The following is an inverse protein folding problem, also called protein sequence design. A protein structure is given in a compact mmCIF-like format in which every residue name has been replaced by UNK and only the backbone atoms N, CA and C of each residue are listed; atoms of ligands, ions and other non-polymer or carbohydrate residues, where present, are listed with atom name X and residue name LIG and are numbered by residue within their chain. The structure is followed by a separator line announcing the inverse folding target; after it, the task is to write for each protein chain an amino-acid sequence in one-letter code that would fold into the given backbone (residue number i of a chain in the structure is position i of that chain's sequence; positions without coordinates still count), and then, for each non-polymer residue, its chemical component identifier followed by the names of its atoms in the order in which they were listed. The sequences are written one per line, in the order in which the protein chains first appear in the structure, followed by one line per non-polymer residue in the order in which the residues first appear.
data_IF_984761621099
#
_entry.id   IF_984761621099
#
_cell.length_a   1.000
_cell.length_b   1.000
_cell.length_c   1.000
_cell.angle_alpha   90.00
_cell.angle_beta   90.00
_cell.angle_gamma   90.00
#
_symmetry.space_group_name_H-M   'P 1'
#
loop_
_entity.id
_entity.type
_entity.pdbx_description
1 polymer ?
#
# COMPACT_ATOMS: atom_id res chain seq x y z
N UNK A 1 -23.05 73.19 37.77
CA UNK A 1 -24.22 73.16 36.73
C UNK A 1 -24.37 72.01 35.90
N UNK A 2 -25.77 71.43 36.35
CA UNK A 2 -26.12 70.47 35.36
C UNK A 2 -26.14 69.49 34.73
N UNK A 3 -25.54 68.43 34.79
CA UNK A 3 -25.71 66.92 33.93
C UNK A 3 -26.35 66.07 34.56
N UNK A 4 -27.91 66.11 33.47
CA UNK A 4 -29.24 65.32 33.81
C UNK A 4 -28.75 63.64 33.31
N UNK A 5 -28.96 62.87 34.38
CA UNK A 5 -28.75 62.03 34.00
C UNK A 5 -29.87 61.09 33.24
N UNK A 6 -30.54 60.38 32.02
CA UNK A 6 -30.65 59.94 31.35
C UNK A 6 -31.15 58.36 31.90
N UNK A 7 -31.89 58.44 32.79
CA UNK A 7 -32.37 56.97 33.10
C UNK A 7 -33.15 55.92 31.88
N UNK A 8 -32.75 55.14 31.90
CA UNK A 8 -33.29 53.89 30.90
C UNK A 8 -33.87 53.64 31.39
N UNK A 9 -35.15 53.72 31.42
CA UNK A 9 -36.47 53.26 31.54
C UNK A 9 -36.19 51.89 31.53
N UNK A 10 -36.41 51.13 32.31
CA UNK A 10 -36.87 49.54 32.27
C UNK A 10 -37.88 48.92 31.65
N UNK A 11 -38.59 49.05 30.71
CA UNK A 11 -40.32 48.78 30.45
C UNK A 11 -40.47 47.63 30.48
N UNK A 12 -40.67 47.18 31.80
CA UNK A 12 -41.71 45.55 32.31
C UNK A 12 -42.85 45.69 32.63
N UNK A 13 -43.52 46.32 32.09
CA UNK A 13 -44.95 46.47 31.36
C UNK A 13 -45.47 46.21 29.70
N UNK A 14 -44.82 44.47 29.60
CA UNK A 14 -45.58 44.24 28.54
C UNK A 14 -46.84 43.81 28.53
N UNK A 15 -48.18 44.07 27.95
CA UNK A 15 -49.34 43.39 28.62
C UNK A 15 -49.28 42.37 27.80
N UNK A 16 -50.42 41.48 28.68
CA UNK A 16 -50.49 39.97 28.72
C UNK A 16 -50.39 39.39 26.98
N UNK A 17 -50.33 39.87 26.45
CA UNK A 17 -50.08 39.32 24.79
C UNK A 17 -48.22 38.96 25.08
N UNK A 18 -47.47 39.07 25.63
CA UNK A 18 -46.22 38.42 25.31
C UNK A 18 -45.87 36.84 25.58
N UNK A 19 -46.66 36.28 26.39
CA UNK A 19 -46.29 35.07 26.25
C UNK A 19 -46.70 34.22 25.12
N UNK A 20 -47.62 34.82 24.87
CA UNK A 20 -48.75 34.01 23.40
C UNK A 20 -48.00 34.87 22.15
N UNK A 21 -47.65 35.82 22.01
CA UNK A 21 -46.69 36.16 21.12
C UNK A 21 -45.48 35.38 20.88
N UNK A 22 -44.97 34.99 22.27
CA UNK A 22 -43.11 34.29 22.19
C UNK A 22 -43.59 33.14 21.90
N UNK A 23 -44.90 32.58 22.05
CA UNK A 23 -45.25 31.02 21.97
C UNK A 23 -45.67 30.87 20.08
N UNK A 24 -46.17 32.09 19.67
CA UNK A 24 -46.29 31.95 18.25
C UNK A 24 -45.05 32.23 17.59
N UNK A 25 -44.18 32.91 17.90
CA UNK A 25 -42.46 33.37 17.57
C UNK A 25 -41.89 31.72 17.09
N UNK A 26 -42.21 30.63 18.58
CA UNK A 26 -41.30 29.59 18.41
C UNK A 26 -42.12 28.81 17.39
N UNK A 27 -43.10 28.95 17.53
CA UNK A 27 -43.92 28.13 15.84
C UNK A 27 -43.46 28.42 14.55
N UNK A 28 -43.23 30.03 14.45
CA UNK A 28 -43.25 30.11 13.30
C UNK A 28 -41.88 31.29 13.46
N UNK A 29 -40.93 30.46 13.23
CA UNK A 29 -39.34 31.07 13.45
C UNK A 29 -39.07 31.99 12.42
N UNK A 30 -39.56 31.36 10.96
CA UNK A 30 -39.49 31.72 9.45
C UNK A 30 -40.19 32.94 9.59
N UNK A 31 -41.13 33.84 10.24
CA UNK A 31 -41.61 35.25 10.45
C UNK A 31 -40.38 36.13 10.62
N UNK A 32 -39.61 35.68 11.95
CA UNK A 32 -39.04 36.51 12.71
C UNK A 32 -37.46 36.57 11.66
N UNK A 33 -37.05 35.25 11.03
CA UNK A 33 -35.86 35.38 10.31
C UNK A 33 -35.84 35.89 8.97
N UNK A 34 -36.76 36.17 8.04
CA UNK A 34 -37.14 36.39 7.25
C UNK A 34 -37.14 38.19 7.18
N UNK A 35 -37.62 38.95 7.98
CA UNK A 35 -37.61 40.23 8.47
C UNK A 35 -36.52 40.33 8.99
N UNK A 36 -35.31 41.00 7.91
CA UNK A 36 -34.05 42.15 8.33
C UNK A 36 -34.45 43.01 8.96
N UNK A 37 -35.66 43.84 8.22
CA UNK A 37 -36.02 45.43 9.14
C UNK A 37 -35.88 45.29 10.34
N UNK A 38 -36.78 44.23 10.72
CA UNK A 38 -37.24 43.88 12.39
C UNK A 38 -36.04 43.88 13.36
N UNK A 39 -36.03 42.73 12.80
CA UNK A 39 -34.28 42.31 13.38
C UNK A 39 -33.37 43.42 13.53
N UNK A 40 -33.03 44.06 12.28
CA UNK A 40 -32.20 45.27 12.11
C UNK A 40 -32.77 46.66 13.74
N UNK A 41 -34.16 46.97 13.41
CA UNK A 41 -34.45 48.20 14.57
C UNK A 41 -34.28 47.51 15.94
N UNK A 42 -34.90 45.94 15.96
CA UNK A 42 -34.37 45.26 17.35
C UNK A 42 -33.05 45.23 17.90
N UNK A 43 -32.03 45.63 17.24
CA UNK A 43 -30.42 45.47 17.46
C UNK A 43 -30.09 44.00 17.15
N UNK A 44 -31.09 42.99 16.68
CA UNK A 44 -30.39 41.85 16.59
C UNK A 44 -29.86 41.84 15.17
N UNK A 45 -28.46 42.14 14.81
CA UNK A 45 -28.39 42.08 13.71
C UNK A 45 -27.53 40.54 13.10
N UNK A 46 -28.63 39.65 12.26
CA UNK A 46 -27.76 38.78 12.17
C UNK A 46 -26.28 38.67 11.89
N UNK A 47 -25.59 38.00 12.31
CA UNK A 47 -23.72 38.23 12.43
C UNK A 47 -23.58 37.74 11.15
N UNK A 48 -23.57 38.44 10.31
CA UNK A 48 -23.14 38.11 8.59
C UNK A 48 -22.34 37.25 8.30
N UNK A 49 -21.87 36.40 9.48
CA UNK A 49 -20.77 35.08 9.41
C UNK A 49 -21.61 33.88 9.67
N UNK A 50 -22.98 33.73 10.45
CA UNK A 50 -23.73 32.47 10.82
C UNK A 50 -24.38 31.73 8.94
N UNK A 51 -23.40 31.28 8.15
CA UNK A 51 -23.50 30.24 7.49
C UNK A 51 -23.98 29.33 7.92
N UNK A 52 -25.48 29.37 8.34
CA UNK A 52 -26.68 28.37 7.94
C UNK A 52 -26.35 27.19 7.42
N UNK A 53 -26.10 26.17 8.18
CA UNK A 53 -25.33 25.01 7.11
C UNK A 53 -26.42 24.46 7.05
N UNK A 54 -27.40 24.17 5.82
CA UNK A 54 -28.42 23.92 5.99
C UNK A 54 -27.95 22.07 5.59
N UNK A 55 -29.24 20.83 6.30
CA UNK A 55 -28.72 19.86 6.36
C UNK A 55 -27.76 18.76 5.03
N UNK A 56 -28.16 19.74 3.96
CA UNK A 56 -27.73 18.96 2.76
C UNK A 56 -26.52 19.43 2.81
N UNK A 57 -25.59 20.73 3.41
CA UNK A 57 -24.39 20.99 3.25
C UNK A 57 -23.47 20.48 4.19
N UNK A 58 -23.98 19.84 5.49
CA UNK A 58 -23.54 18.65 6.97
C UNK A 58 -23.32 17.91 6.03
N UNK A 59 -24.21 16.90 5.24
CA UNK A 59 -24.23 15.37 4.69
C UNK A 59 -23.26 15.75 3.39
N UNK A 60 -23.19 17.02 3.06
CA UNK A 60 -22.15 16.88 1.47
C UNK A 60 -20.39 16.76 2.51
N UNK A 61 -20.30 17.71 3.80
CA UNK A 61 -19.30 18.02 4.45
C UNK A 61 -19.19 16.58 5.35
N UNK A 62 -19.83 15.94 5.92
CA UNK A 62 -19.73 14.55 6.12
C UNK A 62 -19.29 13.33 5.28
N UNK A 63 -19.76 13.28 4.65
CA UNK A 63 -19.25 12.18 2.94
C UNK A 63 -18.12 12.52 2.38
N UNK A 64 -17.44 14.07 2.33
CA UNK A 64 -16.45 14.20 1.95
C UNK A 64 -15.35 13.99 3.29
N UNK A 65 -15.33 14.00 4.14
CA UNK A 65 -14.47 13.94 5.25
C UNK A 65 -14.69 12.34 5.76
N UNK A 66 -15.58 11.58 5.24
CA UNK A 66 -15.70 10.24 5.30
C UNK A 66 -14.66 9.52 4.27
N UNK A 67 -14.51 10.20 3.13
CA UNK A 67 -14.05 9.97 1.86
C UNK A 67 -12.75 10.11 2.30
N UNK A 68 -12.33 11.44 2.66
CA UNK A 68 -11.30 11.72 3.06
C UNK A 68 -9.96 11.04 4.17
N UNK A 69 -10.61 10.83 5.42
CA UNK A 69 -10.39 9.76 6.18
C UNK A 69 -10.17 8.25 5.54
N UNK A 70 -11.36 7.49 5.03
CA UNK A 70 -11.15 6.33 4.16
C UNK A 70 -9.85 6.48 3.30
N UNK A 71 -9.56 7.34 2.67
CA UNK A 71 -7.99 7.20 1.19
C UNK A 71 -7.05 7.33 2.49
N UNK A 72 -7.00 8.30 3.65
CA UNK A 72 -6.05 8.17 4.52
C UNK A 72 -5.92 7.25 5.11
N UNK A 73 -6.84 6.34 5.24
CA UNK A 73 -6.45 4.90 6.30
C UNK A 73 -5.98 3.87 5.36
N UNK A 74 -6.26 3.74 3.89
CA UNK A 74 -5.87 3.07 2.97
C UNK A 74 -3.87 3.65 2.55
N UNK A 75 -3.62 4.78 2.40
CA UNK A 75 -2.46 5.25 2.57
C UNK A 75 -1.69 4.69 3.57
N UNK A 76 -2.32 5.22 5.26
CA UNK A 76 -1.61 4.75 6.42
C UNK A 76 -1.47 2.97 6.05
N UNK A 77 -2.58 2.39 5.55
CA UNK A 77 -2.16 0.53 5.79
C UNK A 77 -1.00 0.12 4.61
N UNK A 78 -1.20 1.04 3.20
CA UNK A 78 -0.03 0.54 2.18
C UNK A 78 1.35 0.71 3.36
N UNK A 79 1.56 2.26 3.67
CA UNK A 79 2.44 2.40 3.84
C UNK A 79 3.11 1.56 5.13
N UNK A 80 2.39 1.27 6.39
CA UNK A 80 2.98 0.08 7.03
C UNK A 80 3.04 -1.49 6.71
N UNK A 81 2.29 -1.87 5.62
CA UNK A 81 2.78 -2.94 4.83
C UNK A 81 4.33 -2.56 4.18
N UNK A 82 4.74 -1.88 3.33
CA UNK A 82 5.94 -1.69 2.64
C UNK A 82 6.70 -1.52 3.43
N UNK A 83 6.61 -0.62 4.88
CA UNK A 83 7.55 -0.67 5.48
C UNK A 83 7.94 -1.82 6.36
N UNK A 84 6.79 -3.26 6.90
CA UNK A 84 6.53 -4.40 7.47
C UNK A 84 7.90 -4.90 6.48
N UNK A 85 7.69 -5.10 4.71
CA UNK A 85 7.88 -5.64 3.82
C UNK A 85 9.48 -5.37 3.71
N UNK A 86 9.66 -4.26 3.85
CA UNK A 86 11.40 -3.31 3.46
C UNK A 86 12.27 -4.55 4.96
N UNK A 87 11.64 -3.86 6.27
CA UNK A 87 12.15 -4.95 7.28
C UNK A 87 12.49 -6.22 7.26
N UNK A 88 11.61 -7.17 6.95
CA UNK A 88 11.63 -8.91 6.62
C UNK A 88 12.57 -8.87 5.80
N UNK A 89 12.57 -7.89 4.38
CA UNK A 89 13.33 -7.91 3.58
C UNK A 89 15.47 -7.90 3.96
N UNK A 90 15.27 -6.86 5.10
CA UNK A 90 16.44 -6.49 5.23
C UNK A 90 17.00 -7.97 6.29
N UNK A 91 15.73 -8.23 7.30
CA UNK A 91 16.68 -9.53 8.07
C UNK A 91 17.01 -10.90 6.86
N UNK A 92 15.94 -11.03 6.18
CA UNK A 92 16.52 -11.96 5.20
C UNK A 92 17.69 -11.58 4.29
N UNK A 93 17.95 -10.64 3.95
CA UNK A 93 19.36 -10.15 3.18
C UNK A 93 20.22 -10.51 4.48
N UNK A 94 20.30 -10.62 5.78
CA UNK A 94 21.45 -10.86 6.73
C UNK A 94 21.50 -12.41 6.55
N UNK A 95 20.42 -13.04 6.73
CA UNK A 95 20.17 -14.54 6.83
C UNK A 95 20.67 -15.04 5.68
N UNK A 96 20.86 -14.42 4.12
CA UNK A 96 21.66 -14.99 3.10
C UNK A 96 23.23 -14.68 2.99
N UNK A 97 23.44 -13.40 3.66
CA UNK A 97 24.90 -13.21 3.73
C UNK A 97 25.82 -14.47 4.59
N UNK A 98 24.52 -14.94 5.45
CA UNK A 98 25.82 -16.11 5.99
C UNK A 98 25.86 -17.60 5.31
N UNK A 99 25.11 -17.54 4.26
CA UNK A 99 24.87 -18.72 3.20
C UNK A 99 26.73 -19.53 3.11
N UNK A 100 26.71 -20.02 3.07
CA UNK A 100 28.22 -21.21 3.02
C UNK A 100 28.60 -21.81 1.98
N UNK A 101 27.07 -22.13 0.99
CA UNK A 101 27.82 -22.75 -0.47
C UNK A 101 26.35 -22.43 -1.12
N UNK A 102 26.33 -22.73 -2.56
CA UNK A 102 25.47 -22.37 -3.11
C UNK A 102 23.96 -23.26 -2.43
N UNK A 103 24.18 -24.35 -1.91
CA UNK A 103 22.64 -25.40 -2.02
C UNK A 103 22.29 -24.62 -0.11
N UNK A 104 23.00 -23.83 0.37
CA UNK A 104 22.96 -23.78 1.86
C UNK A 104 22.03 -22.00 1.49
N UNK A 105 22.90 -21.39 0.06
CA UNK A 105 22.20 -20.24 0.14
C UNK A 105 20.61 -20.35 -0.84
N UNK A 106 20.22 -21.32 -1.73
CA UNK A 106 19.15 -21.93 -2.54
C UNK A 106 17.80 -22.19 -0.85
N UNK A 107 18.20 -23.23 -0.01
CA UNK A 107 17.64 -23.55 1.05
C UNK A 107 17.40 -22.28 2.04
N UNK A 108 18.01 -21.10 2.26
CA UNK A 108 17.90 -20.13 3.08
C UNK A 108 16.62 -19.11 2.34
N UNK A 109 16.90 -18.85 0.97
CA UNK A 109 16.08 -18.31 0.26
C UNK A 109 14.75 -18.84 0.05
N UNK A 110 14.41 -19.96 -0.08
CA UNK A 110 12.79 -20.35 -0.47
C UNK A 110 12.68 -20.79 1.40
N UNK A 111 13.44 -20.73 2.17
CA UNK A 111 13.16 -20.73 3.85
C UNK A 111 12.44 -19.67 4.02
N UNK A 112 13.20 -18.44 3.98
CA UNK A 112 12.59 -16.91 4.11
C UNK A 112 11.72 -16.80 3.56
N UNK A 113 11.18 -17.26 2.56
CA UNK A 113 10.42 -16.63 1.69
C UNK A 113 8.77 -17.42 1.57
N UNK A 114 9.48 -18.44 2.35
CA UNK A 114 8.32 -18.90 3.10
C UNK A 114 7.58 -18.31 4.40
N UNK A 115 9.07 -18.07 5.17
CA UNK A 115 8.42 -18.22 6.83
C UNK A 115 8.16 -16.60 6.75
N UNK A 116 8.50 -15.83 5.69
CA UNK A 116 8.44 -13.97 6.23
C UNK A 116 7.79 -13.67 5.52
N UNK A 117 7.51 -14.11 4.15
CA UNK A 117 6.85 -13.67 2.94
C UNK A 117 5.49 -14.57 2.56
N UNK A 118 5.32 -15.46 3.43
CA UNK A 118 4.40 -16.34 3.17
C UNK A 118 4.17 -16.86 1.62
N UNK A 119 5.09 -16.92 0.63
CA UNK A 119 5.28 -17.33 -0.45
C UNK A 119 5.19 -18.87 -0.50
N UNK A 120 4.82 -19.31 -1.37
CA UNK A 120 4.59 -21.02 -1.67
C UNK A 120 6.24 -21.58 -1.74
N UNK A 121 7.11 -20.99 -2.69
CA UNK A 121 8.29 -21.38 -3.00
C UNK A 121 8.96 -20.20 -2.96
N UNK A 122 10.37 -20.34 -3.70
CA UNK A 122 11.69 -19.59 -4.13
C UNK A 122 12.77 -20.47 -4.42
N UNK A 123 13.18 -19.76 -5.95
CA UNK A 123 14.12 -21.25 -6.38
C UNK A 123 15.44 -19.81 -7.16
N UNK A 124 16.33 -20.70 -6.94
CA UNK A 124 17.31 -20.41 -7.92
C UNK A 124 17.40 -21.39 -9.19
N UNK A 125 17.48 -20.44 -10.51
CA UNK A 125 17.21 -21.09 -11.70
C UNK A 125 18.47 -20.82 -12.63
N UNK A 126 19.26 -21.72 -12.86
CA UNK A 126 20.36 -21.62 -14.29
C UNK A 126 20.18 -22.64 -14.96
N UNK A 127 20.69 -21.54 -15.93
CA UNK A 127 19.93 -22.26 -17.06
C UNK A 127 21.43 -22.83 -18.21
N UNK A 128 20.79 -24.57 -18.43
CA UNK A 128 22.45 -24.83 -19.43
C UNK A 128 22.79 -23.99 -20.42
N UNK A 129 24.21 -24.48 -20.69
CA UNK A 129 24.80 -25.60 -20.68
C UNK A 129 25.74 -25.64 -18.87
N UNK A 130 26.33 -26.95 -18.78
CA UNK A 130 26.79 -26.88 -17.24
C UNK A 130 26.14 -27.52 -15.93
N UNK A 131 26.32 -27.77 -15.06
CA UNK A 131 25.66 -28.13 -13.68
C UNK A 131 25.35 -27.14 -13.18
N UNK A 132 24.42 -27.40 -12.45
CA UNK A 132 24.15 -26.88 -11.56
C UNK A 132 24.10 -26.79 -10.38
N UNK A 133 24.35 -26.02 -8.99
CA UNK A 133 24.54 -26.47 -8.08
C UNK A 133 23.35 -27.30 -7.49
N UNK A 134 23.33 -28.23 -6.17
CA UNK A 134 22.45 -28.98 -5.36
C UNK A 134 21.02 -27.88 -5.20
N UNK A 135 20.40 -28.12 -5.13
CA UNK A 135 18.99 -26.93 -4.78
C UNK A 135 18.55 -25.88 -5.86
N UNK A 136 19.79 -26.15 -6.63
CA UNK A 136 19.01 -25.08 -7.95
C UNK A 136 18.33 -25.53 -8.86
N UNK A 137 17.28 -24.96 -9.57
CA UNK A 137 16.43 -25.64 -11.07
C UNK A 137 17.46 -25.17 -12.09
N UNK A 138 17.66 -25.73 -12.87
CA UNK A 138 18.07 -26.55 -14.09
C UNK A 138 17.00 -25.88 -15.16
N UNK A 139 17.74 -25.17 -15.93
CA UNK A 139 16.47 -24.29 -17.10
C UNK A 139 16.99 -24.97 -18.36
N UNK A 140 16.19 -25.70 -19.40
CA UNK A 140 16.57 -25.70 -20.61
C UNK A 140 17.40 -24.67 -21.66
N UNK A 141 18.23 -24.72 -22.73
CA UNK A 141 18.77 -23.32 -23.07
C UNK A 141 17.37 -22.25 -23.49
N UNK A 142 18.05 -21.40 -23.49
CA UNK A 142 16.81 -20.18 -23.93
C UNK A 142 15.77 -20.04 -23.04
N UNK A 143 15.25 -20.18 -21.89
CA UNK A 143 14.40 -20.78 -21.22
C UNK A 143 13.92 -19.09 -20.22
N UNK A 144 15.76 -18.64 -20.16
CA UNK A 144 15.70 -17.32 -19.74
C UNK A 144 14.80 -15.71 -20.79
N UNK A 145 15.73 -16.45 -21.54
CA UNK A 145 15.05 -15.28 -22.80
C UNK A 145 13.40 -15.25 -23.09
N UNK A 146 13.29 -16.81 -23.18
CA UNK A 146 11.37 -17.12 -23.41
C UNK A 146 10.81 -16.69 -21.92
N UNK A 147 11.37 -16.65 -21.05
CA UNK A 147 10.58 -16.34 -19.55
C UNK A 147 10.48 -14.55 -19.79
N UNK A 148 11.21 -13.98 -19.63
CA UNK A 148 11.32 -12.67 -19.66
C UNK A 148 11.92 -12.13 -20.87
N UNK A 149 11.97 -12.26 -21.88
CA UNK A 149 12.51 -12.06 -22.97
C UNK A 149 13.83 -11.55 -23.39
N UNK A 150 14.25 -11.12 -24.08
CA UNK A 150 16.05 -11.08 -24.87
C UNK A 150 16.50 -9.40 -23.58
N UNK A 151 16.17 -8.75 -23.66
CA UNK A 151 16.42 -7.44 -22.90
C UNK A 151 15.55 -7.49 -21.07
N UNK A 152 14.43 -8.25 -21.05
CA UNK A 152 13.79 -8.13 -19.82
C UNK A 152 14.19 -8.93 -18.37
N UNK A 153 14.77 -7.95 -17.50
CA UNK A 153 15.11 -8.20 -16.21
C UNK A 153 14.51 -8.39 -15.29
N UNK A 154 12.85 -8.60 -15.05
CA UNK A 154 11.75 -8.82 -14.21
C UNK A 154 10.64 -8.99 -15.06
N UNK A 155 9.99 -10.43 -14.55
CA UNK A 155 8.37 -10.42 -14.98
C UNK A 155 7.86 -10.37 -13.55
N UNK A 156 6.51 -10.20 -13.23
CA UNK A 156 5.40 -10.42 -12.11
C UNK A 156 4.02 -10.96 -13.19
N UNK A 157 3.47 -11.83 -12.66
CA UNK A 157 2.15 -12.19 -12.95
C UNK A 157 1.52 -13.71 -12.77
N UNK A 158 0.62 -14.60 -13.87
CA UNK A 158 0.18 -15.45 -13.44
C UNK A 158 1.69 -16.32 -13.85
N UNK A 159 1.38 -17.26 -13.08
CA UNK A 159 1.97 -18.62 -13.17
C UNK A 159 2.18 -19.58 -14.20
N UNK A 160 3.19 -19.40 -15.39
CA UNK A 160 2.38 -20.44 -16.59
C UNK A 160 3.44 -21.67 -16.39
N UNK A 161 4.68 -21.87 -15.72
CA UNK A 161 5.90 -22.45 -15.54
C UNK A 161 6.08 -23.23 -14.59
N UNK A 162 5.22 -23.38 -13.60
CA UNK A 162 5.42 -23.99 -12.41
C UNK A 162 6.42 -24.63 -12.25
N UNK A 163 5.92 -26.19 -12.74
CA UNK A 163 6.78 -27.22 -12.77
C UNK A 163 8.69 -27.20 -12.91
N UNK A 164 9.05 -25.97 -13.71
CA UNK A 164 9.98 -26.01 -13.99
C UNK A 164 10.65 -25.29 -13.21
N UNK A 165 10.08 -24.15 -12.40
CA UNK A 165 10.52 -23.17 -12.12
C UNK A 165 10.86 -23.69 -10.27
N UNK A 166 9.51 -24.31 -9.78
CA UNK A 166 9.03 -24.35 -8.76
C UNK A 166 9.16 -26.10 -8.10
N UNK A 167 9.43 -27.04 -9.17
CA UNK A 167 9.20 -28.44 -9.06
C UNK A 167 8.26 -29.01 -8.36
N UNK A 168 7.73 -29.83 -7.50
CA UNK A 168 6.92 -30.36 -6.46
C UNK A 168 5.91 -29.26 -6.45
N UNK A 169 6.53 -28.10 -6.39
CA UNK A 169 5.61 -27.00 -4.87
C UNK A 169 4.61 -26.21 -6.35
N UNK A 170 5.07 -26.43 -7.53
CA UNK A 170 4.32 -25.70 -8.44
C UNK A 170 3.30 -25.30 -8.28
N UNK A 171 2.40 -26.80 -8.39
CA UNK A 171 1.30 -26.79 -7.77
C UNK A 171 0.51 -25.68 -7.07
N UNK A 172 0.83 -25.38 -6.07
CA UNK A 172 0.72 -24.56 -4.90
C UNK A 172 1.06 -23.11 -5.66
N UNK A 173 1.71 -22.28 -6.66
CA UNK A 173 2.03 -21.26 -6.94
C UNK A 173 0.70 -20.74 -7.79
N UNK A 174 -0.07 -19.50 -7.80
CA UNK A 174 -1.07 -18.93 -8.57
C UNK A 174 -0.56 -17.82 -9.38
N UNK A 175 0.86 -16.79 -8.36
CA UNK A 175 1.31 -16.12 -9.20
C UNK A 175 2.98 -15.80 -9.31
N UNK A 176 3.77 -15.31 -9.59
CA UNK A 176 4.93 -14.96 -9.70
C UNK A 176 5.65 -14.23 -10.27
N UNK A 177 6.92 -14.13 -9.60
CA UNK A 177 7.94 -13.01 -9.84
C UNK A 177 9.05 -13.67 -9.80
N UNK A 178 10.09 -13.08 -11.34
CA UNK A 178 10.75 -13.56 -11.78
C UNK A 178 11.80 -12.62 -11.88
N UNK A 179 12.93 -12.89 -11.74
CA UNK A 179 14.24 -10.99 -11.94
C UNK A 179 15.47 -12.31 -12.62
N UNK A 180 16.01 -11.63 -13.44
CA UNK A 180 17.12 -11.95 -14.26
C UNK A 180 18.40 -11.90 -13.19
N UNK A 181 19.20 -12.66 -13.11
CA UNK A 181 20.84 -12.71 -12.61
C UNK A 181 21.81 -12.85 -13.91
N UNK A 182 22.66 -11.97 -13.70
CA UNK A 182 24.24 -12.49 -14.16
C UNK A 182 25.17 -12.94 -13.45
N UNK A 183 25.32 -13.85 -13.49
CA UNK A 183 26.27 -14.96 -12.91
C UNK A 183 27.59 -14.84 -13.31
N UNK A 184 28.61 -15.32 -12.67
CA UNK A 184 29.91 -15.16 -12.93
C UNK A 184 30.26 -14.34 -14.51
N UNK A 185 29.85 -12.98 -14.25
CA UNK A 185 30.61 -11.80 -15.03
C UNK A 185 29.52 -11.95 -16.40
N UNK A 186 28.52 -12.83 -15.92
CA UNK A 186 26.87 -13.29 -17.32
C UNK A 186 27.67 -14.20 -18.31
N UNK A 187 28.78 -15.14 -17.80
CA UNK A 187 29.16 -16.71 -18.03
C UNK A 187 27.78 -17.69 -18.55
N UNK A 188 26.60 -17.29 -17.70
CA UNK A 188 25.80 -17.83 -17.93
C UNK A 188 24.24 -17.51 -17.47
N UNK A 189 22.88 -17.83 -17.75
CA UNK A 189 22.21 -17.06 -17.87
C UNK A 189 21.03 -17.54 -16.74
N UNK A 190 20.95 -17.16 -15.88
CA UNK A 190 19.72 -17.39 -14.73
C UNK A 190 18.83 -16.54 -14.07
N UNK A 191 17.80 -17.10 -13.06
CA UNK A 191 16.98 -15.94 -12.34
C UNK A 191 16.57 -16.65 -10.91
N UNK A 192 16.45 -15.57 -10.73
CA UNK A 192 15.44 -15.97 -9.29
C UNK A 192 14.04 -15.81 -9.20
N UNK A 193 13.31 -17.14 -9.19
CA UNK A 193 11.54 -17.13 -9.42
C UNK A 193 11.43 -17.32 -8.06
N UNK A 194 10.03 -16.26 -7.47
CA UNK A 194 9.65 -16.40 -6.41
C UNK A 194 7.82 -16.52 -6.83
N UNK A 195 7.41 -17.41 -5.86
CA UNK A 195 5.82 -17.94 -6.26
C UNK A 195 5.20 -17.69 -5.05
N UNK A 196 3.99 -17.19 -5.28
CA UNK A 196 3.19 -16.98 -4.40
C UNK A 196 1.59 -17.69 -4.85
N UNK A 197 1.04 -18.49 -3.05
CA UNK A 197 -0.32 -19.27 -3.42
C UNK A 197 -1.51 -18.57 -3.82
N UNK A 198 -1.04 -16.88 -3.56
CA UNK A 198 -2.44 -15.87 -3.89
C UNK A 198 -2.38 -15.94 -5.56
N UNK A 199 -2.87 -15.94 -6.21
CA UNK A 199 -3.12 -15.37 -7.55
C UNK A 199 -2.82 -13.50 -7.84
N UNK A 200 -3.26 -13.12 -7.05
CA UNK A 200 -3.09 -11.63 -7.18
C UNK A 200 -1.81 -11.08 -6.06
N UNK A 201 -0.93 -12.64 -5.40
CA UNK A 201 0.60 -11.75 -4.99
C UNK A 201 1.31 -11.59 -5.69
N UNK A 202 1.30 -11.55 -7.23
CA UNK A 202 2.21 -10.91 -7.88
C UNK A 202 1.74 -10.78 -9.13
N UNK A 203 1.27 -8.65 -9.47
CA UNK A 203 0.49 -8.36 -10.55
C UNK A 203 1.74 -7.64 -10.96
N UNK A 204 1.15 -7.67 -12.73
CA UNK A 204 2.32 -6.82 -13.49
C UNK A 204 2.39 -5.25 -13.01
N UNK A 205 1.20 -4.53 -12.55
CA UNK A 205 1.78 -3.18 -11.73
C UNK A 205 2.44 -3.28 -10.39
N UNK A 206 2.70 -4.55 -9.78
CA UNK A 206 3.19 -4.12 -8.32
C UNK A 206 4.36 -3.96 -8.31
N UNK A 207 5.06 -2.99 -7.51
CA UNK A 207 6.52 -2.58 -7.71
C UNK A 207 7.62 -4.12 -7.42
N UNK A 208 8.43 -4.25 -8.34
CA UNK A 208 9.16 -5.35 -7.92
C UNK A 208 10.76 -4.96 -7.11
N UNK A 209 10.89 -3.84 -6.44
CA UNK A 209 12.16 -3.46 -6.41
C UNK A 209 12.58 -4.22 -5.28
N UNK A 210 12.17 -4.87 -4.35
CA UNK A 210 12.40 -5.33 -3.08
C UNK A 210 12.66 -6.54 -3.52
N UNK A 211 11.95 -7.55 -4.71
CA UNK A 211 12.30 -9.08 -5.03
C UNK A 211 13.95 -8.84 -5.87
N UNK A 212 13.66 -7.65 -6.43
CA UNK A 212 14.72 -7.12 -7.49
C UNK A 212 15.83 -7.18 -6.66
N UNK A 213 16.16 -6.51 -5.65
CA UNK A 213 16.99 -6.06 -4.41
C UNK A 213 17.81 -7.20 -3.95
N UNK A 214 16.71 -8.15 -3.65
CA UNK A 214 16.55 -9.40 -2.94
C UNK A 214 18.07 -10.34 -3.66
N UNK A 215 17.52 -10.38 -5.09
CA UNK A 215 17.50 -11.15 -6.16
C UNK A 215 19.13 -10.45 -6.57
N UNK A 216 19.41 -9.13 -6.42
CA UNK A 216 21.26 -8.54 -6.34
C UNK A 216 22.05 -8.85 -5.57
N UNK A 217 21.40 -9.19 -4.46
CA UNK A 217 21.45 -9.81 -2.96
C UNK A 217 22.51 -11.46 -3.17
N UNK A 218 21.42 -12.56 -4.32
CA UNK A 218 21.77 -13.46 -4.33
C UNK A 218 22.47 -13.83 -5.16
N UNK A 219 22.58 -12.58 -6.44
CA UNK A 219 23.52 -12.95 -7.33
C UNK A 219 24.95 -12.78 -6.96
N UNK A 220 25.17 -11.25 -5.63
CA UNK A 220 26.47 -11.38 -5.48
C UNK A 220 26.76 -12.19 -4.38
N UNK A 221 25.81 -13.12 -3.51
CA UNK A 221 26.41 -14.42 -2.77
C UNK A 221 26.58 -15.47 -3.70
N UNK A 222 25.84 -15.59 -4.60
CA UNK A 222 26.11 -17.28 -5.59
C UNK A 222 27.62 -16.61 -6.16
N UNK A 223 28.06 -15.07 -6.30
CA UNK A 223 29.46 -15.23 -7.34
C UNK A 223 30.25 -15.28 -6.62
N UNK A 224 30.79 -15.35 -5.40
CA UNK A 224 31.13 -15.75 -4.15
C UNK A 224 32.20 -17.22 -4.47
N UNK A 225 31.75 -17.97 -5.02
CA UNK A 225 31.93 -19.46 -5.41
C UNK A 225 31.35 -20.04 -6.98
N UNK A 226 32.70 -20.43 -7.14
CA UNK A 226 32.69 -20.93 -8.65
C UNK A 226 31.73 -22.11 -8.93
N UNK A 227 31.46 -22.04 -10.00
CA UNK A 227 30.54 -23.40 -10.42
C UNK A 227 31.49 -24.38 -11.10
N UNK A 228 31.61 -25.64 -10.55
CA UNK A 228 32.51 -26.79 -11.05
C UNK A 228 32.12 -26.84 -11.99
N UNK A 229 33.27 -26.61 -12.89
CA UNK A 229 32.94 -26.93 -14.60
C UNK A 229 33.34 -28.40 -14.57
N UNK A 230 32.23 -29.54 -14.95
CA UNK A 230 32.11 -30.86 -15.08
C UNK A 230 34.12 -31.30 -16.08
N UNK A 231 34.60 -29.97 -16.79
CA UNK A 231 35.96 -30.53 -17.97
C UNK A 231 36.71 -29.84 -16.98
N UNK A 232 37.10 -29.25 -15.70
CA UNK A 232 38.19 -28.35 -15.60
C UNK A 232 39.19 -29.89 -14.67
#
# INVERSE_FOLDING_TARGET
VGGQGREAKTGDDAPGAWPELRAWLKANPQHLLSDHELLNEVGLKPADNVVAFGPAALSRLEAAIKRESGARRAVEHVARANFSAQAQTHVTVLDLLESRNHTDLATRLDHACQARFGLAAASICLERPGPAPFGWRLLEPDSVVRLLGEHGLQRLGPSDHQGALFGARGAEVHSMALVRMALWSGQRDALVAFGSPDPEGFTADMGAELIAFVTRVVERIADRWPVLDPGA
#
